data_IF_551551655467
#
_entry.id   IF_551551655467
#
_cell.length_a   1.000
_cell.length_b   1.000
_cell.length_c   1.000
_cell.angle_alpha   90.00
_cell.angle_beta   90.00
_cell.angle_gamma   90.00
#
_symmetry.space_group_name_H-M   'P 1'
#
loop_
_entity.id
_entity.type
_entity.pdbx_description
1 polymer ?
#
# COMPACT_ATOMS: atom_id res chain seq x y z
N UNK A 1 10.76 10.83 3.67
CA UNK A 1 10.50 11.02 2.10
C UNK A 1 9.93 9.96 2.09
N UNK A 2 9.09 10.21 1.11
CA UNK A 2 7.39 9.82 0.01
C UNK A 2 8.02 9.07 -0.23
N UNK A 3 7.24 7.60 -0.88
CA UNK A 3 7.33 6.72 -1.79
C UNK A 3 8.00 6.72 -3.20
N UNK A 4 9.00 6.05 -3.15
CA UNK A 4 10.42 6.49 -4.15
C UNK A 4 9.43 5.88 -5.61
N UNK A 5 8.80 6.29 -6.15
CA UNK A 5 7.84 5.84 -7.03
C UNK A 5 8.34 6.07 -8.42
N UNK A 6 9.13 5.30 -9.10
CA UNK A 6 9.58 5.59 -10.35
C UNK A 6 8.50 5.31 -11.10
N UNK A 7 7.27 4.69 -10.80
CA UNK A 7 5.55 4.32 -11.51
C UNK A 7 4.84 5.58 -10.66
N UNK A 8 3.97 6.25 -11.58
CA UNK A 8 3.23 6.99 -11.15
C UNK A 8 2.22 5.89 -10.52
N UNK A 9 1.35 6.37 -9.05
CA UNK A 9 0.13 5.86 -8.58
C UNK A 9 -0.47 5.26 -9.32
N UNK A 10 -0.52 3.71 -9.09
CA UNK A 10 -1.85 2.86 -10.29
C UNK A 10 -3.20 2.70 -9.83
N UNK A 11 -4.37 2.36 -10.44
CA UNK A 11 -5.63 2.42 -9.65
C UNK A 11 -5.45 1.03 -8.93
N UNK A 12 -6.49 1.27 -7.48
CA UNK A 12 -6.52 0.02 -6.42
C UNK A 12 -7.46 -0.65 -7.83
N UNK A 13 -7.98 -0.65 -8.77
CA UNK A 13 -8.78 -1.92 -9.66
C UNK A 13 -7.91 -2.65 -10.38
N UNK A 14 -6.59 -1.97 -10.71
CA UNK A 14 -5.82 -2.12 -11.93
C UNK A 14 -5.22 -3.62 -11.53
N UNK A 15 -3.97 -3.67 -12.81
CA UNK A 15 -3.20 -4.97 -12.19
C UNK A 15 -1.91 -4.68 -12.02
N UNK A 16 -1.54 -5.89 -10.94
CA UNK A 16 -0.11 -5.79 -10.86
C UNK A 16 0.61 -6.85 -10.52
N UNK A 17 1.76 -6.69 -10.30
CA UNK A 17 2.69 -7.77 -11.25
C UNK A 17 3.35 -8.45 -9.40
N UNK A 18 3.72 -9.93 -9.44
CA UNK A 18 4.24 -10.35 -8.25
C UNK A 18 5.33 -10.37 -7.80
N UNK A 19 5.13 -8.78 -6.48
CA UNK A 19 6.56 -8.81 -6.66
C UNK A 19 6.79 -8.26 -4.91
N UNK A 20 8.20 -8.42 -4.38
CA UNK A 20 8.07 -7.97 -3.32
C UNK A 20 8.09 -6.34 -2.68
N UNK A 21 6.94 -5.94 -2.43
CA UNK A 21 7.05 -4.04 -2.25
C UNK A 21 6.58 -3.87 -0.98
N UNK A 22 6.96 -2.64 -0.60
CA UNK A 22 5.98 -1.70 0.38
C UNK A 22 4.92 -0.95 -0.32
N UNK A 23 4.10 -1.04 0.02
CA UNK A 23 2.92 -0.29 -0.63
C UNK A 23 1.97 0.59 0.28
N UNK A 24 1.52 1.89 -0.47
CA UNK A 24 0.45 2.10 -0.07
C UNK A 24 -0.47 2.71 -0.61
N UNK A 25 -1.61 2.74 0.11
CA UNK A 25 -3.17 2.58 -0.99
C UNK A 25 -3.46 4.14 0.02
N UNK A 26 -4.25 4.62 -1.78
CA UNK A 26 -4.87 6.54 -1.14
C UNK A 26 -5.96 6.39 -1.73
N UNK A 27 -7.23 7.65 -1.18
CA UNK A 27 -8.41 7.38 -1.44
C UNK A 27 -8.28 8.19 -2.65
N UNK A 28 -9.33 8.64 -2.89
CA UNK A 28 -9.75 9.80 -4.03
C UNK A 28 -9.00 11.09 -3.72
N UNK A 29 -8.92 11.77 -3.05
CA UNK A 29 -8.36 12.91 -2.40
C UNK A 29 -6.65 12.61 -2.54
N UNK A 30 -6.32 11.54 -2.33
CA UNK A 30 -4.84 11.23 -2.65
C UNK A 30 -4.12 10.90 -1.23
N UNK A 31 -5.21 11.03 0.04
CA UNK A 31 -4.92 10.96 1.70
C UNK A 31 -4.30 9.34 1.09
N UNK A 32 -3.01 8.84 1.95
CA UNK A 32 -2.79 7.98 2.14
C UNK A 32 -3.81 7.21 3.50
N UNK A 33 -3.89 6.08 3.49
CA UNK A 33 -5.22 5.32 4.30
C UNK A 33 -4.35 4.37 4.87
N UNK A 34 -3.43 3.27 4.09
CA UNK A 34 -2.51 2.45 4.75
C UNK A 34 -1.34 2.35 4.04
N UNK A 35 -0.28 1.67 4.82
CA UNK A 35 0.84 1.26 4.61
C UNK A 35 0.94 0.14 5.12
N UNK A 36 1.70 -0.79 3.88
CA UNK A 36 2.13 -2.38 4.10
C UNK A 36 3.06 -2.99 3.39
N UNK A 37 3.52 -3.82 3.76
CA UNK A 37 4.35 -4.80 2.89
C UNK A 37 4.01 -5.88 2.95
N UNK A 38 4.47 -6.62 1.60
CA UNK A 38 4.56 -7.75 1.09
C UNK A 38 5.50 -8.36 0.08
N UNK A 39 5.59 -10.13 0.30
CA UNK A 39 6.20 -10.51 -0.59
C UNK A 39 5.55 -10.41 -1.83
N UNK A 40 3.87 -10.16 -2.33
CA UNK A 40 3.15 -10.70 -3.38
C UNK A 40 2.37 -9.48 -3.31
N UNK A 41 2.61 -8.67 -4.26
CA UNK A 41 1.46 -7.35 -4.04
C UNK A 41 0.38 -7.76 -4.95
N UNK A 42 0.23 -8.25 -6.40
CA UNK A 42 -0.99 -8.73 -6.77
C UNK A 42 -1.69 -9.55 -5.49
N UNK A 43 -1.20 -10.69 -5.65
CA UNK A 43 -2.22 -11.36 -4.11
C UNK A 43 -2.44 -10.19 -3.10
N UNK A 44 -2.00 -10.03 -2.44
CA UNK A 44 -2.04 -8.42 -1.48
C UNK A 44 -3.14 -7.74 -1.55
N UNK A 45 -2.63 -7.20 -2.97
CA UNK A 45 -4.23 -6.12 -3.56
C UNK A 45 -5.46 -6.73 -3.24
N UNK A 46 -5.48 -8.33 -4.06
CA UNK A 46 -6.37 -9.49 -4.86
C UNK A 46 -7.40 -9.71 -3.32
N UNK A 47 -6.36 -9.61 -2.14
CA UNK A 47 -6.98 -9.94 -0.89
C UNK A 47 -7.67 -8.72 -0.58
N UNK A 48 -7.09 -7.73 -0.19
CA UNK A 48 -8.02 -6.80 0.08
C UNK A 48 -9.33 -6.28 -0.87
N UNK A 49 -9.00 -6.45 -2.00
CA UNK A 49 -10.73 -6.34 -2.89
C UNK A 49 -11.76 -7.75 -2.62
N UNK A 50 -10.80 -8.83 -2.02
CA UNK A 50 -12.28 -9.78 -1.99
C UNK A 50 -12.78 -9.67 -0.46
N UNK A 51 -11.81 -9.22 0.15
CA UNK A 51 -12.37 -8.80 1.60
C UNK A 51 -13.23 -7.64 2.11
N UNK A 52 -14.22 -7.87 1.76
CA UNK A 52 -15.82 -6.65 1.76
C UNK A 52 -15.28 -6.05 2.88
N UNK A 53 -15.05 -6.59 4.22
CA UNK A 53 -15.05 -6.72 5.36
C UNK A 53 -14.10 -5.68 5.91
N UNK A 54 -13.11 -5.18 5.09
CA UNK A 54 -11.50 -4.69 5.30
C UNK A 54 -12.06 -3.37 5.16
N UNK A 55 -11.82 -3.20 6.23
CA UNK A 55 -11.88 -1.53 6.54
C UNK A 55 -11.53 -0.37 5.72
N UNK A 56 -10.60 -0.71 4.88
CA UNK A 56 -10.30 -0.06 4.13
C UNK A 56 -11.34 0.69 3.09
N UNK A 57 -12.40 -0.27 2.81
CA UNK A 57 -13.16 0.13 1.90
C UNK A 57 -13.89 1.44 1.99
N UNK A 58 -14.19 1.92 4.08
CA UNK A 58 -14.38 2.93 4.69
C UNK A 58 -14.38 4.15 4.17
N UNK A 59 -12.79 4.22 3.44
CA UNK A 59 -12.11 4.57 3.40
C UNK A 59 -12.22 5.52 1.53
N UNK A 60 -12.55 4.80 1.07
CA UNK A 60 -12.62 4.47 -0.28
C UNK A 60 -11.17 4.34 -1.39
N UNK A 61 -10.79 3.25 -0.97
CA UNK A 61 -9.28 2.69 -1.48
C UNK A 61 -9.31 2.86 -3.20
N UNK A 62 -8.46 4.08 -3.61
CA UNK A 62 -8.69 4.50 -4.84
C UNK A 62 -7.54 4.33 -5.90
N UNK A 63 -6.22 4.54 -5.33
CA UNK A 63 -4.87 4.78 -5.56
C UNK A 63 -3.90 3.73 -5.06
N UNK A 64 -2.78 2.80 -6.04
CA UNK A 64 -1.79 2.05 -4.82
C UNK A 64 -0.32 2.84 -5.48
N UNK A 65 0.13 3.27 -4.65
CA UNK A 65 1.89 3.53 -4.70
C UNK A 65 2.91 2.19 -4.31
N UNK A 66 3.85 1.97 -4.73
CA UNK A 66 4.57 1.09 -3.92
C UNK A 66 6.14 1.48 -4.59
N UNK A 67 7.28 0.81 -3.23
CA UNK A 67 8.35 0.23 -3.94
C UNK A 67 9.02 -0.80 -3.41
N UNK A 68 9.42 -1.30 -4.61
CA UNK A 68 10.19 -2.86 -4.84
C UNK A 68 11.25 -3.04 -4.11
N UNK A 69 11.37 -3.72 -3.07
CA UNK A 69 11.87 -3.45 -1.74
C UNK A 69 12.44 -5.12 -1.57
N UNK A 70 13.21 -6.33 -2.56
CA UNK A 70 13.94 -7.80 -2.28
C UNK A 70 13.55 -8.09 -0.73
N UNK A 71 14.74 -7.32 -0.16
CA UNK A 71 14.72 -7.87 1.31
C UNK A 71 13.54 -7.62 2.33
N UNK A 72 13.61 -8.17 3.06
CA UNK A 72 12.67 -7.99 4.08
C UNK A 72 12.53 -7.30 5.42
N UNK A 73 13.80 -7.39 5.62
CA UNK A 73 14.35 -6.46 6.57
C UNK A 73 14.10 -4.88 6.22
N UNK A 74 14.78 -4.52 5.24
CA UNK A 74 14.84 -3.13 4.60
C UNK A 74 13.38 -2.93 4.30
N UNK A 75 12.64 -3.74 3.83
CA UNK A 75 11.21 -3.39 3.46
C UNK A 75 10.37 -2.81 5.06
N UNK A 76 10.50 -3.97 5.94
CA UNK A 76 9.83 -3.92 7.13
C UNK A 76 10.21 -2.11 7.81
N UNK A 77 11.19 -1.60 7.68
CA UNK A 77 11.94 -0.76 7.92
C UNK A 77 11.24 0.24 6.95
N UNK A 78 11.24 0.18 6.16
CA UNK A 78 10.75 0.80 5.22
C UNK A 78 9.27 1.50 5.37
N UNK A 79 8.84 0.10 5.33
CA UNK A 79 6.75 0.91 6.09
C UNK A 79 6.75 0.97 7.06
N UNK A 80 7.92 0.73 8.52
CA UNK A 80 7.47 1.85 9.70
C UNK A 80 7.60 2.96 9.37
N UNK A 81 8.64 3.49 8.27
CA UNK A 81 8.72 4.87 8.24
C UNK A 81 7.97 5.55 7.60
N UNK A 82 7.65 4.76 6.29
CA UNK A 82 6.40 5.58 5.68
C UNK A 82 5.07 5.20 6.63
N UNK A 83 4.79 4.53 7.53
CA UNK A 83 3.85 4.62 8.32
C UNK A 83 3.83 5.91 9.37
N UNK A 84 4.84 5.95 9.88
CA UNK A 84 5.29 7.48 10.81
C UNK A 84 5.56 8.70 9.86
N UNK A 85 5.18 8.88 8.55
CA UNK A 85 5.65 9.97 7.93
C UNK A 85 3.98 10.20 7.30
N UNK A 86 3.05 9.31 6.96
CA UNK A 86 2.07 9.54 6.13
C UNK A 86 1.19 9.52 7.71
N UNK A 87 0.98 8.63 8.75
CA UNK A 87 0.33 8.71 9.76
C UNK A 87 -1.31 7.97 9.12
N UNK A 88 -1.16 6.85 8.56
CA UNK A 88 -2.51 6.64 7.66
C UNK A 88 -3.32 5.91 9.22
N UNK A 89 -4.51 6.39 7.99
CA UNK A 89 -6.29 5.97 9.00
C UNK A 89 -6.22 4.82 9.58
N UNK A 90 -5.32 3.64 8.98
CA UNK A 90 -5.87 1.81 9.07
C UNK A 90 -4.78 1.77 10.20
N UNK A 91 -4.03 2.72 10.78
CA UNK A 91 -3.20 2.37 12.10
C UNK A 91 -3.57 2.14 13.37
N UNK A 92 -5.05 2.60 13.35
CA UNK A 92 -5.90 2.41 14.47
C UNK A 92 -6.21 1.49 14.56
N UNK A 93 -5.84 0.34 15.47
CA UNK A 93 -6.25 -0.64 16.08
C UNK A 93 -5.82 -0.60 17.86
#
# INVERSE_FOLDING_TARGET
MPFNTGEATLDFKGEFEEKPVVYGVMNVVKEMIFVGQTNNLKKQIADHRTDLYDWMHREGPTFVCFEEIEDEDTRRKRASELTSEYSPSGNRL
#
